data_IF_540742674702
#
_entry.id   IF_540742674702
#
_cell.length_a   1.000
_cell.length_b   1.000
_cell.length_c   1.000
_cell.angle_alpha   90.00
_cell.angle_beta   90.00
_cell.angle_gamma   90.00
#
_symmetry.space_group_name_H-M   'P 1'
#
loop_
_entity.id
_entity.type
_entity.pdbx_description
1 polymer ?
#
# COMPACT_ATOMS: atom_id res chain seq x y z
N UNK A 1 -9.85 8.98 -17.48
CA UNK A 1 -9.03 7.65 -16.32
C UNK A 1 -10.06 7.23 -16.58
N UNK A 2 -11.33 7.28 -15.56
CA UNK A 2 -12.37 5.91 -14.85
C UNK A 2 -12.65 5.81 -16.01
N UNK A 3 -13.09 5.93 -17.31
CA UNK A 3 -13.77 6.07 -18.73
C UNK A 3 -13.37 4.63 -19.33
N UNK A 4 -11.46 5.25 -19.37
CA UNK A 4 -10.49 4.44 -20.44
C UNK A 4 -10.15 3.02 -19.64
N UNK A 5 -10.30 3.28 -18.45
CA UNK A 5 -10.16 1.75 -17.33
C UNK A 5 -11.26 0.95 -17.90
N UNK A 6 -12.50 1.08 -17.44
CA UNK A 6 -13.15 0.92 -17.80
C UNK A 6 -13.69 0.09 -19.33
N UNK A 7 -13.96 0.95 -20.26
CA UNK A 7 -13.38 0.60 -21.99
C UNK A 7 -12.65 -0.14 -22.07
N UNK A 8 -11.40 -0.16 -21.68
CA UNK A 8 -10.48 -1.46 -22.05
C UNK A 8 -9.58 -2.64 -21.07
N UNK A 9 -10.11 -2.45 -19.69
CA UNK A 9 -9.33 -3.16 -19.02
C UNK A 9 -10.07 -3.95 -18.06
N UNK A 10 -11.29 -3.11 -17.77
CA UNK A 10 -12.09 -3.55 -16.17
C UNK A 10 -13.30 -3.61 -16.58
N UNK A 11 -14.12 -4.19 -17.29
CA UNK A 11 -15.63 -4.11 -17.92
C UNK A 11 -16.64 -4.24 -16.66
N UNK A 12 -16.48 -3.73 -15.63
CA UNK A 12 -17.19 -3.37 -14.69
C UNK A 12 -17.69 -1.94 -14.36
N UNK A 13 -18.27 -2.07 -12.95
CA UNK A 13 -19.20 -0.55 -12.80
C UNK A 13 -18.04 0.67 -12.51
N UNK A 14 -17.82 1.76 -13.04
CA UNK A 14 -17.30 2.87 -12.31
C UNK A 14 -17.28 3.31 -11.15
N UNK A 15 -18.34 2.90 -10.42
CA UNK A 15 -18.12 3.59 -9.03
C UNK A 15 -17.06 2.50 -8.22
N UNK A 16 -17.18 1.61 -8.24
CA UNK A 16 -15.70 0.20 -8.05
C UNK A 16 -14.29 1.30 -8.21
N UNK A 17 -14.50 1.42 -9.58
CA UNK A 17 -12.91 1.87 -10.33
C UNK A 17 -12.58 3.05 -9.22
N UNK A 18 -13.28 3.83 -9.23
CA UNK A 18 -13.28 5.40 -9.05
C UNK A 18 -12.88 5.53 -7.27
N UNK A 19 -13.81 5.09 -6.30
CA UNK A 19 -13.44 4.39 -4.91
C UNK A 19 -12.19 3.76 -4.87
N UNK A 20 -11.90 3.16 -6.09
CA UNK A 20 -10.53 2.11 -5.63
C UNK A 20 -9.47 3.71 -5.73
N UNK A 21 -9.83 4.64 -6.70
CA UNK A 21 -9.01 5.22 -7.44
C UNK A 21 -8.60 6.12 -5.73
N UNK A 22 -10.09 6.52 -5.28
CA UNK A 22 -10.06 7.44 -3.93
C UNK A 22 -9.22 6.67 -3.08
N UNK A 23 -9.51 5.73 -2.85
CA UNK A 23 -8.69 4.85 -1.29
C UNK A 23 -7.23 4.72 -1.63
N UNK A 24 -6.62 4.56 -3.00
CA UNK A 24 -4.92 4.76 -2.83
C UNK A 24 -4.79 6.51 -3.08
N UNK A 25 -5.36 7.27 -3.34
CA UNK A 25 -4.89 8.96 -2.49
C UNK A 25 -5.57 9.11 -1.33
N UNK A 26 -5.85 8.26 -0.98
CA UNK A 26 -6.37 8.59 0.54
C UNK A 26 -4.91 8.45 1.46
N UNK A 27 -3.87 9.32 2.51
CA UNK A 27 -2.64 9.13 3.36
C UNK A 27 -3.35 8.32 4.45
N UNK A 28 -4.57 8.28 5.01
CA UNK A 28 -4.91 7.54 5.89
C UNK A 28 -5.82 6.59 5.77
N UNK A 29 -5.70 5.98 4.52
CA UNK A 29 -6.22 4.14 3.75
C UNK A 29 -4.77 3.46 3.58
N UNK A 30 -3.93 3.85 2.40
CA UNK A 30 -2.56 3.47 2.69
C UNK A 30 -1.56 4.25 3.27
N UNK A 31 -0.69 3.34 3.58
CA UNK A 31 0.47 3.76 4.01
C UNK A 31 1.66 4.65 3.19
N UNK A 32 1.61 3.97 1.77
CA UNK A 32 2.62 4.97 0.93
C UNK A 32 1.44 5.06 -0.17
N UNK A 33 0.84 6.38 -0.58
CA UNK A 33 -0.36 6.18 -1.42
C UNK A 33 0.40 6.34 -2.92
N UNK A 34 -0.42 5.33 -3.89
CA UNK A 34 0.06 5.43 -5.05
C UNK A 34 -0.96 6.40 -6.15
N UNK A 35 -1.73 7.01 -5.55
CA UNK A 35 -2.13 7.80 -6.31
C UNK A 35 -1.85 9.88 -5.79
N UNK A 36 -1.72 10.38 -6.55
CA UNK A 36 -1.64 11.64 -6.17
C UNK A 36 -2.60 12.62 -6.04
N UNK A 37 -3.50 12.94 -5.66
CA UNK A 37 -5.18 13.53 -5.94
C UNK A 37 -5.08 15.00 -5.73
N UNK A 38 -5.70 16.06 -6.39
CA UNK A 38 -6.09 16.95 -5.97
C UNK A 38 -7.62 17.45 -6.52
N UNK A 39 -8.27 17.84 -5.05
CA UNK A 39 -9.39 18.20 -4.72
C UNK A 39 -10.04 17.73 -3.65
N UNK A 40 -10.94 17.30 -3.32
CA UNK A 40 -11.58 16.32 -2.05
C UNK A 40 -11.81 15.11 -2.49
N UNK A 41 -10.85 14.37 -1.41
CA UNK A 41 -10.68 12.64 -1.34
C UNK A 41 -11.49 12.35 -0.15
N UNK A 42 -12.35 12.96 0.54
CA UNK A 42 -12.80 12.87 1.60
C UNK A 42 -11.99 12.74 2.77
N UNK A 43 -12.68 12.13 4.21
CA UNK A 43 -11.43 12.56 5.62
C UNK A 43 -11.46 11.05 6.53
N UNK A 44 -11.15 11.37 7.49
CA UNK A 44 -10.65 10.46 8.20
C UNK A 44 -12.15 10.58 9.06
N UNK A 45 -12.95 11.42 8.66
CA UNK A 45 -14.33 11.33 9.70
C UNK A 45 -15.59 10.41 8.91
N UNK A 46 -15.24 10.48 7.84
CA UNK A 46 -16.08 9.54 6.90
C UNK A 46 -16.65 10.28 5.96
N UNK A 47 -16.31 11.42 5.80
CA UNK A 47 -16.64 11.73 4.38
C UNK A 47 -16.47 11.61 3.17
N UNK A 48 -17.73 11.16 2.31
CA UNK A 48 -17.54 10.80 1.10
C UNK A 48 -16.55 11.53 0.33
N UNK A 49 -15.96 11.30 -1.20
CA UNK A 49 -14.91 12.15 -1.52
C UNK A 49 -16.17 13.09 -3.33
N UNK A 50 -15.48 14.29 -3.45
CA UNK A 50 -16.38 14.49 -4.12
C UNK A 50 -16.39 13.87 -5.49
N UNK A 51 -17.32 14.34 -6.30
CA UNK A 51 -17.45 13.54 -7.59
C UNK A 51 -16.78 13.50 -8.57
N UNK A 52 -16.24 12.09 -9.68
CA UNK A 52 -15.19 12.03 -9.92
C UNK A 52 -14.92 13.62 -11.31
N UNK A 53 -16.01 14.45 -11.20
CA UNK A 53 -15.71 15.24 -12.44
C UNK A 53 -15.06 16.68 -11.52
N UNK A 54 -14.70 16.90 -10.11
CA UNK A 54 -14.49 17.89 -9.57
C UNK A 54 -13.27 17.42 -8.83
N UNK A 55 -12.35 16.26 -9.27
CA UNK A 55 -11.19 15.28 -8.64
C UNK A 55 -10.14 15.29 -10.11
N UNK A 56 -8.85 15.89 -9.61
CA UNK A 56 -7.94 15.50 -10.79
C UNK A 56 -6.79 14.22 -10.28
N UNK A 57 -6.29 13.58 -10.60
CA UNK A 57 -5.18 12.61 -9.95
C UNK A 57 -4.18 12.29 -11.57
N UNK A 58 -3.07 12.09 -10.50
CA UNK A 58 -2.10 11.56 -11.41
C UNK A 58 -0.98 10.55 -10.74
N UNK A 59 -0.05 9.74 -11.54
CA UNK A 59 0.79 8.55 -10.37
C UNK A 59 1.46 9.44 -9.06
N UNK A 60 1.42 8.93 -7.92
CA UNK A 60 2.40 9.35 -7.15
C UNK A 60 3.87 9.10 -7.61
N UNK A 61 4.65 9.51 -6.67
CA UNK A 61 6.50 8.95 -6.99
C UNK A 61 6.77 7.89 -7.07
N UNK A 62 6.21 7.37 -6.25
CA UNK A 62 6.54 5.98 -5.83
C UNK A 62 5.74 5.04 -6.78
N UNK A 63 4.75 5.26 -7.52
CA UNK A 63 3.92 4.34 -7.83
C UNK A 63 5.02 4.27 -9.44
N UNK A 64 5.41 5.10 -9.73
CA UNK A 64 6.43 5.08 -10.53
C UNK A 64 7.72 4.10 -10.75
N UNK A 65 8.01 3.37 -9.67
CA UNK A 65 8.56 2.21 -9.07
C UNK A 65 7.84 1.29 -8.97
N UNK A 66 6.67 0.92 -9.57
CA UNK A 66 6.18 0.44 -9.74
C UNK A 66 6.07 -0.23 -10.98
N UNK A 67 5.83 0.53 -12.09
CA UNK A 67 6.05 0.92 -13.53
C UNK A 67 7.34 0.53 -14.29
N UNK A 68 8.53 0.66 -13.50
CA UNK A 68 9.80 1.27 -14.19
C UNK A 68 10.21 -0.15 -15.04
N UNK A 69 10.69 0.18 -15.85
CA UNK A 69 11.05 -1.10 -17.24
C UNK A 69 10.34 -1.90 -17.89
N UNK A 70 9.01 -1.50 -17.12
CA UNK A 70 7.76 -1.94 -18.45
C UNK A 70 7.77 -2.45 -19.77
N UNK A 71 8.73 -1.38 -20.33
CA UNK A 71 8.73 -1.36 -22.02
C UNK A 71 9.95 -2.14 -22.45
N UNK A 72 10.56 -2.82 -21.33
CA UNK A 72 11.45 -3.91 -21.65
C UNK A 72 11.30 -5.19 -21.61
N UNK A 73 10.19 -5.96 -22.33
CA UNK A 73 10.14 -7.23 -22.34
C UNK A 73 10.46 -7.72 -20.55
N UNK A 74 10.13 -6.92 -19.45
CA UNK A 74 9.88 -7.48 -18.14
C UNK A 74 9.45 -9.00 -17.99
N UNK A 75 7.83 -8.76 -18.08
CA UNK A 75 7.03 -9.24 -18.02
C UNK A 75 6.18 -9.70 -19.16
N UNK A 76 5.10 -10.66 -18.33
CA UNK A 76 4.34 -11.02 -19.95
C UNK A 76 3.29 -10.41 -19.94
N UNK A 77 2.24 -10.00 -20.66
CA UNK A 77 0.94 -9.68 -21.44
C UNK A 77 0.07 -9.98 -22.08
N UNK A 78 -0.81 -10.24 -21.23
CA UNK A 78 -2.28 -11.18 -22.31
C UNK A 78 -3.06 -10.42 -22.57
N UNK A 79 -4.13 -10.68 -24.01
CA UNK A 79 -4.72 -10.11 -24.17
C UNK A 79 -6.04 -9.44 -23.00
N UNK A 80 -6.57 -8.15 -23.01
CA UNK A 80 -7.97 -7.81 -22.64
C UNK A 80 -8.85 -8.80 -22.79
N UNK A 81 -9.88 -7.95 -22.13
CA UNK A 81 -11.56 -9.06 -22.19
C UNK A 81 -12.08 -9.10 -23.53
N UNK A 82 -11.47 -7.98 -24.43
CA UNK A 82 -12.20 -7.97 -26.00
C UNK A 82 -11.02 -8.47 -26.83
N UNK A 83 -9.90 -8.87 -26.76
CA UNK A 83 -8.86 -9.80 -27.23
C UNK A 83 -8.24 -8.27 -28.14
N UNK A 84 -8.56 -6.95 -28.02
CA UNK A 84 -8.15 -5.77 -28.73
C UNK A 84 -6.83 -5.03 -28.07
N UNK A 85 -6.86 -5.32 -27.00
CA UNK A 85 -5.62 -4.79 -26.00
C UNK A 85 -5.03 -5.38 -25.60
N UNK A 86 -3.31 -5.34 -24.66
CA UNK A 86 -2.55 -6.21 -23.90
C UNK A 86 -2.67 -5.52 -22.74
N UNK A 87 -2.65 -6.21 -21.77
CA UNK A 87 -2.20 -6.02 -20.36
C UNK A 87 -1.12 -6.87 -19.91
N UNK A 88 -0.25 -6.19 -18.87
CA UNK A 88 0.35 -7.18 -18.28
C UNK A 88 -0.11 -8.03 -16.90
N UNK A 89 0.49 -9.08 -16.71
CA UNK A 89 -0.25 -9.61 -16.00
C UNK A 89 0.47 -9.52 -14.49
N UNK A 90 1.42 -9.33 -14.07
CA UNK A 90 2.50 -8.73 -13.23
C UNK A 90 3.10 -7.46 -13.67
N UNK A 91 3.14 -6.71 -12.65
CA UNK A 91 3.65 -5.50 -12.57
C UNK A 91 6.04 -6.10 -12.17
N UNK A 92 6.47 -5.08 -13.13
CA UNK A 92 8.19 -5.42 -12.92
C UNK A 92 8.54 -4.54 -11.15
N UNK A 93 7.36 -4.55 -10.68
CA UNK A 93 8.03 -3.52 -9.54
C UNK A 93 9.28 -3.57 -8.61
N UNK A 94 9.54 -2.70 -8.56
CA UNK A 94 11.31 -2.36 -7.48
C UNK A 94 11.00 -2.92 -6.24
N UNK A 95 9.88 -2.50 -5.69
CA UNK A 95 9.28 -2.03 -4.61
C UNK A 95 8.43 -3.50 -3.86
N UNK A 96 8.52 -3.76 -2.84
CA UNK A 96 7.60 -4.68 -2.11
C UNK A 96 6.43 -4.02 -1.76
N UNK A 97 5.57 -3.95 -2.58
CA UNK A 97 4.37 -3.17 -2.28
C UNK A 97 3.27 -3.65 -1.39
N UNK A 98 2.93 -5.54 -1.88
CA UNK A 98 1.91 -6.05 -0.79
C UNK A 98 2.56 -5.62 0.64
N UNK A 99 3.88 -5.86 1.17
CA UNK A 99 4.49 -5.50 2.53
C UNK A 99 4.67 -4.34 2.65
N UNK A 100 3.85 -3.22 2.11
CA UNK A 100 4.51 -1.55 2.53
C UNK A 100 3.02 -1.40 2.62
N UNK A 101 2.12 -1.29 1.90
CA UNK A 101 0.76 -1.09 1.69
C UNK A 101 -0.27 -1.78 2.57
N UNK A 102 -0.10 -3.55 2.70
CA UNK A 102 -0.61 -4.32 2.83
C UNK A 102 -1.47 -4.98 2.14
N UNK A 103 -2.79 -5.44 2.68
CA UNK A 103 -3.90 -5.72 1.80
C UNK A 103 -5.05 -6.42 2.37
N UNK A 104 -6.39 -6.27 2.25
CA UNK A 104 -7.86 -7.12 2.57
C UNK A 104 -8.13 -6.86 1.74
N UNK A 105 -9.13 -8.53 1.91
CA UNK A 105 -10.11 -8.91 0.69
C UNK A 105 -10.21 -10.22 1.23
N UNK A 106 -12.13 -10.42 1.05
CA UNK A 106 -12.42 -11.63 1.12
C UNK A 106 -12.75 -11.72 -0.19
N UNK A 107 -12.72 -13.49 -0.35
CA UNK A 107 -12.92 -14.47 -1.09
C UNK A 107 -13.83 -15.31 -1.02
N UNK A 108 -14.34 -16.17 -2.04
CA UNK A 108 -14.91 -17.30 -1.96
C UNK A 108 -13.89 -18.41 -0.91
N UNK A 109 -14.70 -19.01 0.40
CA UNK A 109 -14.19 -19.71 1.23
C UNK A 109 -12.59 -19.73 1.52
N UNK A 110 -12.01 -18.19 1.82
CA UNK A 110 -11.06 -17.24 2.03
C UNK A 110 -10.92 -15.99 2.24
N UNK A 111 -10.34 -15.69 3.30
CA UNK A 111 -10.26 -13.91 3.20
C UNK A 111 -8.15 -13.71 3.61
N UNK A 112 -7.82 -12.54 3.21
CA UNK A 112 -6.50 -11.80 3.33
C UNK A 112 -6.97 -10.86 4.20
N UNK A 113 -5.90 -10.53 5.15
CA UNK A 113 -5.70 -9.18 6.06
C UNK A 113 -3.94 -9.16 6.41
N UNK A 114 -3.34 -8.56 5.65
CA UNK A 114 -1.81 -8.22 5.34
C UNK A 114 -1.89 -6.59 6.10
N UNK A 115 -1.10 -6.41 7.15
CA UNK A 115 -1.03 -5.00 7.74
C UNK A 115 -0.19 -4.19 7.13
N UNK A 116 -0.49 -3.17 6.99
CA UNK A 116 1.38 -2.55 5.89
C UNK A 116 2.27 -2.08 7.02
N UNK A 117 3.41 -1.75 6.50
CA UNK A 117 5.14 -2.04 6.98
C UNK A 117 5.61 -0.93 6.85
N UNK A 118 6.72 -0.58 7.40
CA UNK A 118 8.01 0.85 7.01
C UNK A 118 8.25 0.21 5.93
N UNK A 119 8.68 1.11 4.65
CA UNK A 119 9.75 0.83 3.68
C UNK A 119 11.00 0.62 3.69
N UNK A 120 11.32 1.27 4.52
CA UNK A 120 12.94 1.33 5.03
C UNK A 120 13.05 0.01 5.56
N UNK A 121 12.41 -0.57 6.89
CA UNK A 121 12.44 -1.71 7.36
C UNK A 121 12.24 -3.28 6.46
N UNK A 122 11.10 -3.15 5.81
CA UNK A 122 10.94 -4.09 5.13
C UNK A 122 12.03 -4.00 3.69
N UNK A 123 12.99 -3.20 3.29
CA UNK A 123 14.06 -3.18 2.19
C UNK A 123 15.28 -3.82 3.03
N UNK A 124 14.93 -3.23 4.26
CA UNK A 124 16.25 -3.73 5.46
C UNK A 124 16.46 -5.72 5.71
N UNK A 125 14.80 -5.96 6.04
CA UNK A 125 14.64 -7.59 5.89
C UNK A 125 14.32 -7.95 4.48
N UNK A 126 14.16 -7.63 3.43
CA UNK A 126 14.81 -8.22 1.88
C UNK A 126 16.31 -8.17 2.13
N UNK A 127 17.03 -7.12 2.30
CA UNK A 127 18.48 -7.57 2.32
C UNK A 127 19.38 -8.44 2.90
N UNK A 128 18.70 -8.46 4.59
CA UNK A 128 19.19 -9.71 5.48
C UNK A 128 18.88 -10.94 4.64
N UNK A 129 17.72 -11.38 4.25
CA UNK A 129 17.21 -12.60 3.42
C UNK A 129 17.82 -13.00 2.46
N UNK A 130 18.66 -11.74 1.93
CA UNK A 130 19.31 -12.38 0.81
C UNK A 130 20.62 -12.47 1.44
N UNK A 131 21.27 -12.09 2.15
CA UNK A 131 22.44 -12.53 2.84
C UNK A 131 22.53 -14.15 3.49
N UNK A 132 21.32 -14.22 4.06
CA UNK A 132 20.98 -15.42 4.79
C UNK A 132 19.45 -15.96 4.41
N UNK A 133 19.78 -17.04 3.03
CA UNK A 133 18.00 -17.24 2.99
C UNK A 133 17.34 -18.45 3.98
N UNK A 134 18.26 -18.86 4.61
CA UNK A 134 17.55 -19.56 5.99
C UNK A 134 17.46 -19.05 7.13
N UNK A 135 17.42 -17.25 6.93
CA UNK A 135 17.22 -16.56 8.52
C UNK A 135 15.73 -16.76 9.06
N UNK A 136 15.79 -16.99 9.74
CA UNK A 136 14.71 -17.15 10.64
C UNK A 136 13.45 -15.86 11.09
N UNK A 137 12.14 -16.26 11.19
CA UNK A 137 11.00 -15.61 11.07
C UNK A 137 11.58 -14.39 13.00
N UNK A 138 12.44 -15.16 13.33
CA UNK A 138 12.71 -14.03 14.83
C UNK A 138 13.90 -13.51 14.31
N UNK A 139 15.00 -13.69 13.75
CA UNK A 139 15.96 -12.77 13.55
C UNK A 139 15.26 -12.12 12.22
N UNK A 140 14.50 -12.14 11.37
CA UNK A 140 13.92 -10.88 10.91
C UNK A 140 13.31 -10.13 11.70
N UNK A 141 12.33 -9.91 12.53
CA UNK A 141 12.15 -8.69 13.36
C UNK A 141 12.75 -7.63 14.12
N UNK A 142 14.35 -8.31 13.59
CA UNK A 142 15.62 -7.24 14.56
C UNK A 142 15.46 -6.07 13.11
N UNK A 143 15.18 -6.43 12.28
CA UNK A 143 15.08 -5.95 10.89
C UNK A 143 13.51 -4.94 10.32
N UNK A 144 12.50 -6.02 11.07
CA UNK A 144 11.16 -5.48 10.47
C UNK A 144 10.42 -6.13 11.48
N UNK A 145 10.57 -4.96 12.81
CA UNK A 145 9.81 -5.73 14.46
C UNK A 145 8.23 -5.58 14.34
N UNK A 146 7.64 -4.86 13.78
CA UNK A 146 5.90 -4.89 13.25
C UNK A 146 5.69 -3.91 11.81
N UNK A 147 4.20 -4.42 12.05
CA UNK A 147 3.72 -3.32 10.99
C UNK A 147 3.61 -1.81 11.67
N UNK A 148 3.29 -1.04 10.44
CA UNK A 148 3.52 0.52 10.38
C UNK A 148 2.01 1.04 9.66
N UNK A 149 1.23 1.63 10.88
CA UNK A 149 -0.20 2.01 9.96
C UNK A 149 0.08 3.62 9.63
N UNK A 150 -1.06 4.05 8.36
CA UNK A 150 -0.68 5.29 8.32
C UNK A 150 -1.83 5.65 9.51
N UNK A 151 -2.58 5.35 10.15
CA UNK A 151 -2.99 6.61 11.21
C UNK A 151 -2.24 6.25 12.70
N UNK A 152 -0.51 6.16 12.88
CA UNK A 152 -0.46 5.61 13.98
C UNK A 152 -1.03 4.78 14.78
N UNK A 153 -0.69 4.82 16.07
CA UNK A 153 -1.72 4.44 17.25
C UNK A 153 -0.13 3.41 18.12
N UNK A 154 -0.60 2.55 18.45
CA UNK A 154 0.18 1.76 19.85
C UNK A 154 -0.49 0.35 19.33
N UNK A 155 1.00 -0.33 18.97
CA UNK A 155 0.30 -2.34 19.18
C UNK A 155 1.07 -2.39 20.31
N UNK A 156 0.17 -3.40 21.21
CA UNK A 156 0.42 -3.97 22.60
C UNK A 156 0.51 -5.76 22.49
N UNK A 157 1.73 -5.78 22.43
CA UNK A 157 2.19 -7.09 22.62
C UNK A 157 3.04 -7.37 20.96
N UNK A 158 4.43 -8.24 20.93
CA UNK A 158 4.97 -8.42 20.28
C UNK A 158 4.53 -10.23 19.82
N UNK A 159 4.18 -10.83 20.80
CA UNK A 159 3.63 -12.43 20.28
C UNK A 159 2.95 -12.49 18.80
N UNK A 160 1.85 -11.81 18.88
CA UNK A 160 0.69 -11.97 17.68
C UNK A 160 1.81 -11.41 16.36
N UNK A 161 2.83 -10.62 16.70
CA UNK A 161 3.60 -10.33 15.37
C UNK A 161 4.04 -11.62 15.08
N UNK A 162 5.15 -11.77 15.91
CA UNK A 162 5.65 -13.26 15.56
C UNK A 162 5.31 -14.15 15.04
N UNK A 163 4.07 -15.16 15.44
CA UNK A 163 2.93 -15.76 15.41
C UNK A 163 2.67 -15.80 13.95
N UNK A 164 2.34 -14.38 13.59
CA UNK A 164 1.91 -14.08 12.39
C UNK A 164 2.96 -14.42 11.05
N UNK A 165 4.44 -13.85 11.60
CA UNK A 165 5.38 -13.77 10.31
C UNK A 165 6.28 -15.50 10.67
N UNK A 166 5.91 -16.30 11.59
CA UNK A 166 6.17 -17.79 11.07
C UNK A 166 5.01 -18.11 10.67
N UNK A 167 3.58 -18.13 10.86
CA UNK A 167 2.82 -19.34 10.44
C UNK A 167 1.97 -18.39 9.24
N UNK A 168 1.82 -16.82 9.32
CA UNK A 168 1.03 -16.20 8.34
C UNK A 168 -0.27 -16.05 8.70
N UNK A 169 -0.33 -16.60 10.38
CA UNK A 169 -1.71 -16.28 10.94
C UNK A 169 -1.24 -15.61 12.47
N UNK A 170 -2.11 -14.30 12.95
CA UNK A 170 -1.61 -13.77 14.02
C UNK A 170 -2.83 -12.95 14.70
N UNK A 171 -2.41 -12.04 15.42
CA UNK A 171 -3.38 -11.14 16.53
C UNK A 171 -2.92 -10.28 17.06
N UNK A 172 -3.05 -8.62 16.68
CA UNK A 172 -2.15 -7.92 17.59
C UNK A 172 -3.56 -6.73 17.85
N UNK A 173 -3.31 -6.05 19.22
CA UNK A 173 -3.97 -5.56 19.63
C UNK A 173 -3.67 -3.88 19.15
N UNK A 174 -4.17 -2.74 18.60
CA UNK A 174 -3.98 -1.87 18.00
C UNK A 174 -4.73 -0.46 18.80
N UNK A 175 -3.96 0.62 19.75
CA UNK A 175 -4.90 0.94 20.48
C UNK A 175 -4.60 2.74 20.45
N UNK A 176 -5.53 3.21 20.10
CA UNK A 176 -5.34 4.93 20.46
C UNK A 176 -4.51 5.32 20.98
N UNK A 177 -3.81 6.06 20.74
CA UNK A 177 -2.91 7.37 21.55
C UNK A 177 -3.85 7.97 22.34
N UNK A 178 -4.04 8.17 23.74
CA UNK A 178 -4.46 8.99 24.22
C UNK A 178 -3.58 9.46 25.42
N UNK A 179 -3.52 10.65 26.21
CA UNK A 179 -2.86 11.20 27.13
C UNK A 179 -3.78 11.96 27.97
N UNK A 180 -3.37 11.86 29.54
CA UNK A 180 -3.87 12.63 30.50
C UNK A 180 -3.90 13.95 30.55
N UNK A 181 -4.68 15.14 30.52
CA UNK A 181 -4.69 16.34 30.96
C UNK A 181 -5.11 16.76 32.12
N UNK A 182 -4.15 17.16 32.95
CA UNK A 182 -4.66 17.51 34.64
C UNK A 182 -5.74 18.62 34.45
N UNK A 183 -6.39 18.33 35.70
CA UNK A 183 -6.94 19.98 36.29
C UNK A 183 -6.27 21.04 36.41
N UNK A 184 -6.19 22.40 35.47
CA UNK A 184 -5.96 23.41 36.11
C UNK A 184 -7.10 24.34 36.30
N UNK A 185 -6.38 25.80 37.04
CA UNK A 185 -7.76 26.78 37.20
C UNK A 185 -8.55 26.48 36.14
N UNK A 186 -10.40 26.36 36.38
CA UNK A 186 -11.19 26.57 35.82
C UNK A 186 -11.61 25.58 34.50
N UNK A 187 -10.35 24.39 34.55
CA UNK A 187 -10.86 23.13 33.77
C UNK A 187 -10.46 21.96 34.20
N UNK A 188 -11.29 21.14 33.71
CA UNK A 188 -11.68 19.75 33.88
C UNK A 188 -10.67 18.82 33.86
N UNK A 189 -10.35 17.80 34.41
CA UNK A 189 -9.48 16.55 33.73
C UNK A 189 -9.77 16.08 32.62
N UNK A 190 -9.29 15.75 31.47
CA UNK A 190 -9.49 15.82 30.38
C UNK A 190 -8.64 14.29 29.59
N UNK A 191 -9.47 13.67 28.84
CA UNK A 191 -7.99 12.35 28.18
C UNK A 191 -8.64 13.00 26.76
N UNK A 192 -7.60 13.31 26.19
CA UNK A 192 -7.12 13.44 24.79
C UNK A 192 -6.34 12.36 24.19
N UNK A 193 -7.52 12.27 22.88
CA UNK A 193 -6.57 11.02 22.10
C UNK A 193 -6.13 12.10 20.35
N UNK A 194 -4.71 11.54 20.43
CA UNK A 194 -4.23 12.09 18.85
C UNK A 194 -4.22 11.30 17.57
N UNK A 195 -4.24 10.10 18.20
CA UNK A 195 -4.11 8.83 17.03
C UNK A 195 -5.41 8.02 17.25
N UNK A 196 -5.68 7.32 16.16
CA UNK A 196 -6.85 6.12 16.31
C UNK A 196 -6.29 5.11 15.74
N UNK A 197 -6.91 3.72 15.52
CA UNK A 197 -6.43 2.76 15.19
C UNK A 197 -7.15 2.70 13.94
N UNK A 198 -6.00 1.90 13.14
CA UNK A 198 -6.27 1.37 11.68
C UNK A 198 -7.70 1.38 11.10
N UNK A 199 -8.21 1.55 10.00
CA UNK A 199 -9.58 1.43 9.64
C UNK A 199 -10.71 2.25 10.82
N UNK A 200 -10.64 3.25 11.60
CA UNK A 200 -11.21 3.77 13.01
C UNK A 200 -12.09 4.64 12.11
N UNK A 201 -13.58 4.98 12.30
CA UNK A 201 -13.87 6.57 11.91
C UNK A 201 -14.21 6.88 13.11
N UNK A 202 -13.29 8.58 12.80
CA UNK A 202 -13.59 9.08 13.98
C UNK A 202 -15.12 9.62 14.48
N UNK A 203 -16.04 9.84 13.30
CA UNK A 203 -17.32 10.38 13.52
C UNK A 203 -18.28 9.56 14.52
N UNK A 204 -18.10 7.97 14.33
CA UNK A 204 -19.10 7.13 14.75
C UNK A 204 -18.08 6.25 15.99
N UNK A 205 -17.14 6.43 16.01
CA UNK A 205 -16.38 6.09 17.08
C UNK A 205 -16.92 7.44 18.30
N UNK A 206 -16.64 9.02 18.34
CA UNK A 206 -17.81 9.81 18.62
C UNK A 206 -19.23 9.38 19.00
N UNK A 207 -19.78 8.83 17.78
CA UNK A 207 -21.31 8.64 18.61
C UNK A 207 -21.23 7.16 19.28
N UNK A 208 -20.52 6.70 19.30
CA UNK A 208 -20.61 4.87 19.83
C UNK A 208 -19.89 5.58 21.83
N UNK A 209 -19.18 6.49 21.76
CA UNK A 209 -18.72 7.02 22.93
C UNK A 209 -20.20 7.72 23.60
N UNK A 210 -21.05 8.79 22.82
CA UNK A 210 -22.11 9.08 23.02
C UNK A 210 -23.28 8.29 23.64
N UNK A 211 -23.80 7.42 22.94
CA UNK A 211 -23.94 6.21 23.16
C UNK A 211 -24.16 5.06 24.33
N UNK A 212 -22.57 5.26 24.85
CA UNK A 212 -22.28 4.32 25.66
C UNK A 212 -22.25 5.28 27.27
N UNK A 213 -21.80 6.57 27.12
CA UNK A 213 -22.64 7.31 28.21
C UNK A 213 -24.20 7.73 28.38
N UNK A 214 -24.67 7.96 27.00
CA UNK A 214 -26.46 8.13 27.48
C UNK A 214 -26.95 6.65 28.12
N UNK A 215 -26.29 5.66 27.69
CA UNK A 215 -26.56 3.96 28.08
C UNK A 215 -26.30 3.97 29.70
N UNK A 216 -25.27 4.92 30.05
CA UNK A 216 -24.92 4.73 31.38
C UNK A 216 -23.93 3.61 31.42
N UNK A 217 -23.34 3.15 30.80
CA UNK A 217 -22.05 2.36 30.80
C UNK A 217 -20.83 2.71 30.76
N UNK A 218 -20.79 3.87 30.23
CA UNK A 218 -19.58 5.18 30.59
C UNK A 218 -20.26 6.09 31.43
N UNK A 219 -19.88 5.99 33.05
CA UNK A 219 -20.65 7.29 33.77
C UNK A 219 -18.97 8.38 34.25
N UNK A 220 -19.61 9.28 34.17
CA UNK A 220 -18.30 10.38 34.81
C UNK A 220 -17.73 11.48 33.26
N UNK A 221 -18.17 10.83 32.31
CA UNK A 221 -18.37 12.04 30.87
C UNK A 221 -18.53 13.15 31.13
N UNK A 222 -18.49 14.12 31.40
CA UNK A 222 -19.31 15.64 31.40
C UNK A 222 -19.51 15.82 29.99
N UNK A 223 -18.39 16.03 29.29
CA UNK A 223 -17.92 16.48 27.61
C UNK A 223 -17.22 15.43 26.58
N UNK A 224 -18.10 15.61 25.51
CA UNK A 224 -17.00 15.56 24.54
C UNK A 224 -16.89 16.22 23.40
N UNK A 225 -15.98 16.57 22.65
CA UNK A 225 -15.50 17.45 21.62
C UNK A 225 -14.28 17.12 21.00
N UNK A 226 -14.65 17.48 19.39
CA UNK A 226 -13.96 17.03 18.82
C UNK A 226 -13.20 18.43 17.93
N UNK A 227 -11.39 18.74 18.33
CA UNK A 227 -10.97 19.73 18.22
C UNK A 227 -9.64 19.47 17.22
N UNK A 228 -10.13 19.02 16.44
CA UNK A 228 -8.95 18.56 15.35
C UNK A 228 -9.09 19.64 14.57
N UNK A 229 -8.20 19.45 13.77
CA UNK A 229 -7.68 20.49 12.90
C UNK A 229 -6.53 20.44 12.00
N UNK A 230 -5.93 21.24 11.07
CA UNK A 230 -5.44 21.39 10.32
C UNK A 230 -4.26 20.80 10.35
N UNK A 231 -3.92 20.75 12.05
CA UNK A 231 -1.87 20.42 12.39
C UNK A 231 -2.34 18.57 12.85
N UNK A 232 -3.72 18.73 13.19
CA UNK A 232 -3.75 17.04 13.71
C UNK A 232 -5.23 16.49 14.51
N UNK A 233 -5.35 15.48 14.67
CA UNK A 233 -6.38 15.01 15.49
C UNK A 233 -6.28 15.17 16.74
N UNK A 234 -7.43 16.07 17.21
CA UNK A 234 -7.64 16.12 19.25
C UNK A 234 -9.32 15.96 19.42
N UNK A 235 -9.13 14.65 19.87
CA UNK A 235 -10.29 14.37 20.36
C UNK A 235 -10.88 14.60 21.64
N UNK A 236 -11.10 15.32 22.55
CA UNK A 236 -11.12 15.67 24.11
C UNK A 236 -12.67 15.01 24.71
N UNK A 237 -12.39 14.47 25.91
CA UNK A 237 -13.42 13.94 26.63
C UNK A 237 -12.98 14.57 28.17
N UNK A 238 -13.97 15.20 28.41
CA UNK A 238 -13.98 15.42 29.43
C UNK A 238 -14.86 14.56 30.75
N UNK A 239 -13.78 14.89 32.06
CA UNK A 239 -14.36 14.06 33.26
C UNK A 239 -14.91 14.76 34.24
N UNK A 240 -15.82 14.12 34.81
CA UNK A 240 -16.68 14.91 36.39
C UNK A 240 -15.31 15.03 36.89
N UNK A 241 -15.56 15.75 37.84
CA UNK A 241 -14.64 15.63 39.73
C UNK A 241 -14.42 14.32 39.94
N UNK A 242 -13.87 14.12 40.64
CA UNK A 242 -13.58 12.93 41.29
C UNK A 242 -13.45 11.60 40.26
N UNK A 243 -13.54 11.74 39.44
CA UNK A 243 -13.38 10.34 37.96
C UNK A 243 -11.74 9.66 38.12
N UNK A 244 -11.70 8.90 38.26
CA UNK A 244 -10.37 8.21 37.99
C UNK A 244 -10.08 8.14 36.14
N UNK A 245 -8.61 9.03 36.06
CA UNK A 245 -8.98 9.10 34.43
C UNK A 245 -8.40 7.79 33.73
N UNK A 246 -7.45 7.24 34.53
CA UNK A 246 -7.03 5.80 34.28
C UNK A 246 -8.13 4.58 33.82
N UNK A 247 -9.04 4.35 34.96
CA UNK A 247 -10.21 4.08 35.04
C UNK A 247 -10.74 4.21 34.04
N UNK A 248 -11.31 5.49 33.15
CA UNK A 248 -11.80 5.89 32.30
C UNK A 248 -11.52 5.49 30.99
N UNK A 249 -10.56 5.48 30.93
CA UNK A 249 -9.20 6.08 30.05
C UNK A 249 -9.55 4.10 29.30
N UNK A 250 -9.08 2.93 30.54
CA UNK A 250 -9.33 1.41 30.50
C UNK A 250 -10.69 1.35 29.92
N UNK A 251 -11.80 1.71 30.30
CA UNK A 251 -12.93 1.57 29.56
C UNK A 251 -13.19 1.80 28.40
N UNK A 252 -12.53 2.84 28.42
CA UNK A 252 -13.25 3.62 26.69
C UNK A 252 -12.18 2.36 25.75
N UNK A 253 -11.11 1.80 26.07
CA UNK A 253 -10.78 1.36 25.10
C UNK A 253 -10.90 -0.46 25.22
N UNK A 254 -11.12 -0.81 26.64
CA UNK A 254 -12.59 -1.74 26.49
C UNK A 254 -13.83 -2.23 25.50
N UNK A 255 -14.44 -0.58 25.74
CA UNK A 255 -15.84 -0.98 25.42
C UNK A 255 -16.36 0.23 23.54
N UNK A 256 -14.75 0.81 23.61
CA UNK A 256 -15.34 1.24 22.02
C UNK A 256 -14.37 0.90 21.03
N UNK A 257 -14.13 1.61 19.89
CA UNK A 257 -13.07 1.16 18.74
C UNK A 257 -11.62 2.22 19.37
N UNK A 258 -11.47 2.54 20.15
CA UNK A 258 -9.97 3.10 20.76
C UNK A 258 -8.70 1.74 20.99
N UNK A 259 -9.93 0.57 21.04
CA UNK A 259 -8.58 -0.22 20.45
C UNK A 259 -9.39 -1.64 19.86
N UNK A 260 -8.82 -1.85 19.17
CA UNK A 260 -9.33 -2.81 17.86
C UNK A 260 -8.17 -4.03 17.85
N UNK A 261 -8.51 -5.10 17.48
CA UNK A 261 -8.15 -6.34 17.12
C UNK A 261 -8.04 -6.08 15.54
N UNK A 262 -6.85 -6.15 15.10
CA UNK A 262 -6.47 -7.01 13.86
C UNK A 262 -5.92 -8.35 13.55
N UNK A 263 -6.79 -8.99 12.90
CA UNK A 263 -6.25 -10.39 12.97
C UNK A 263 -5.52 -10.67 11.32
N UNK A 264 -4.39 -10.65 11.57
CA UNK A 264 -3.28 -11.13 10.51
C UNK A 264 -3.62 -12.66 9.92
N UNK A 265 -3.82 -12.22 8.41
CA UNK A 265 -3.85 -13.20 7.64
C UNK A 265 -3.33 -13.30 6.19
N UNK A 266 -1.92 -14.06 6.25
CA UNK A 266 -1.02 -13.42 5.02
C UNK A 266 -1.45 -14.41 4.01
N UNK A 267 -3.05 -14.48 3.32
CA UNK A 267 -3.04 -15.46 1.87
C UNK A 267 -2.91 -14.41 0.75
N UNK A 268 -2.33 -14.84 0.16
CA UNK A 268 -2.09 -14.19 -1.24
C UNK A 268 -1.89 -15.24 -2.52
N UNK A 269 -1.91 -14.85 -3.90
CA UNK A 269 -1.70 -16.12 -5.16
C UNK A 269 -0.27 -16.31 -5.54
N UNK A 270 0.24 -17.62 -5.14
CA UNK A 270 1.15 -18.40 -5.66
C UNK A 270 0.89 -19.02 -7.09
N UNK A 271 1.66 -18.75 -7.98
CA UNK A 271 1.07 -19.37 -9.38
C UNK A 271 -0.40 -19.62 -9.20
N UNK A 272 -1.31 -18.54 -9.48
CA UNK A 272 -2.08 -18.57 -9.69
C UNK A 272 -3.38 -19.21 -8.51
N UNK A 273 -2.86 -20.10 -7.67
CA UNK A 273 -3.23 -20.34 -6.43
C UNK A 273 -3.44 -19.89 -4.92
N UNK A 274 -3.84 -19.90 -4.01
CA UNK A 274 -4.46 -19.35 -2.85
C UNK A 274 -3.16 -19.65 -1.93
N UNK A 275 -2.33 -19.40 -1.28
CA UNK A 275 -1.44 -20.02 -1.04
C UNK A 275 -0.85 -18.85 1.35
N UNK A 276 -1.49 -19.75 2.31
CA UNK A 276 -0.77 -19.17 2.91
C UNK A 276 0.79 -18.89 2.97
N UNK A 277 1.09 -17.28 3.52
CA UNK A 277 2.34 -17.76 3.48
C UNK A 277 3.43 -17.02 4.67
N UNK A 278 4.40 -17.32 4.97
CA UNK A 278 5.34 -16.86 6.10
C UNK A 278 6.10 -15.67 6.38
N UNK A 279 6.17 -14.70 6.66
CA UNK A 279 6.89 -13.79 6.53
C UNK A 279 8.66 -14.09 5.58
N UNK A 280 9.01 -14.89 5.62
CA UNK A 280 10.53 -15.24 4.51
C UNK A 280 10.01 -15.60 3.54
N UNK A 281 8.65 -16.58 3.32
CA UNK A 281 7.62 -16.42 2.05
C UNK A 281 8.09 -15.97 1.17
N UNK A 282 6.75 -14.97 1.97
CA UNK A 282 7.16 -13.89 1.08
C UNK A 282 7.71 -12.65 0.25
N UNK A 283 9.13 -12.69 1.56
CA UNK A 283 10.33 -12.10 1.21
C UNK A 283 10.77 -12.93 -0.53
N UNK A 284 10.79 -14.61 0.01
CA UNK A 284 11.72 -14.88 -1.02
C UNK A 284 10.72 -14.76 -2.61
N UNK A 285 9.56 -15.09 -2.41
CA UNK A 285 8.66 -14.79 -3.65
C UNK A 285 9.19 -13.06 -4.41
N UNK A 286 9.26 -12.33 -2.98
CA UNK A 286 9.26 -10.97 -4.01
C UNK A 286 10.87 -11.44 -4.43
N UNK A 287 11.57 -11.56 -3.82
CA UNK A 287 13.80 -11.53 -4.31
C UNK A 287 13.42 -11.96 -5.71
N UNK A 288 12.56 -13.32 -5.58
CA UNK A 288 12.69 -13.78 -7.05
C UNK A 288 12.02 -13.70 -8.13
N UNK A 289 10.71 -13.01 -8.00
CA UNK A 289 10.60 -11.79 -9.00
C UNK A 289 11.18 -10.77 -9.15
N UNK A 290 11.77 -10.55 -8.75
CA UNK A 290 12.92 -9.11 -8.66
C UNK A 290 14.94 -9.90 -9.76
N UNK A 291 14.64 -10.86 -9.32
CA UNK A 291 16.15 -11.75 -9.77
C UNK A 291 15.39 -12.03 -11.45
N UNK A 292 14.16 -12.86 -11.68
CA UNK A 292 13.38 -12.67 -12.83
C UNK A 292 13.38 -11.46 -13.91
N UNK A 293 12.77 -10.10 -12.86
CA UNK A 293 12.50 -9.40 -13.89
C UNK A 293 14.24 -8.47 -14.58
N UNK A 294 14.66 -8.42 -13.63
CA UNK A 294 16.43 -8.28 -14.02
C UNK A 294 16.71 -8.80 -14.99
N UNK A 295 16.67 -10.31 -15.08
CA UNK A 295 17.25 -11.38 -16.19
C UNK A 295 16.68 -11.01 -17.41
N UNK A 296 15.05 -10.29 -17.25
CA UNK A 296 14.55 -10.47 -18.61
C UNK A 296 14.94 -8.84 -19.43
N UNK A 297 15.44 -7.89 -17.96
CA UNK A 297 15.67 -6.48 -18.28
C UNK A 297 16.91 -6.56 -19.25
N UNK A 298 18.11 -7.22 -18.83
CA UNK A 298 19.35 -7.91 -19.37
C UNK A 298 19.70 -8.13 -20.56
N UNK A 299 18.35 -9.38 -20.31
CA UNK A 299 18.63 -10.03 -21.84
C UNK A 299 18.12 -9.19 -22.58
N UNK A 300 17.15 -8.62 -22.68
CA UNK A 300 16.19 -7.42 -23.70
C UNK A 300 17.44 -6.00 -24.14
N UNK A 301 18.15 -5.39 -23.01
CA UNK A 301 19.58 -4.55 -23.31
C UNK A 301 20.47 -5.57 -24.33
N UNK A 302 21.00 -6.51 -23.91
CA UNK A 302 22.01 -7.30 -24.67
C UNK A 302 21.53 -7.51 -25.87
N UNK A 303 20.03 -7.95 -26.26
CA UNK A 303 19.85 -8.21 -27.57
C UNK A 303 19.60 -6.67 -28.26
N UNK A 304 19.03 -5.91 -27.56
CA UNK A 304 19.00 -4.37 -28.31
C UNK A 304 20.56 -3.78 -28.98
N UNK A 305 21.28 -4.08 -27.68
CA UNK A 305 22.51 -3.19 -27.85
C UNK A 305 23.29 -4.24 -29.27
N UNK A 306 23.11 -5.68 -29.30
CA UNK A 306 23.74 -6.62 -30.29
C UNK A 306 22.90 -6.21 -31.78
N UNK A 307 21.86 -5.47 -31.77
CA UNK A 307 20.84 -5.16 -32.81
C UNK A 307 21.97 -3.86 -33.54
N UNK A 308 22.18 -3.27 -32.55
CA UNK A 308 22.52 -1.73 -32.90
C UNK A 308 23.79 -1.59 -33.59
N UNK A 309 24.82 -3.38 -32.75
CA UNK A 309 26.25 -3.20 -32.87
C UNK A 309 26.37 -3.90 -34.29
N UNK A 310 25.24 -4.67 -34.68
CA UNK A 310 25.56 -5.35 -36.07
C UNK A 310 24.93 -4.01 -37.21
N UNK A 311 24.32 -3.26 -37.07
CA UNK A 311 23.99 -2.25 -38.11
C UNK A 311 25.29 -0.94 -37.96
N UNK A 312 25.91 -1.32 -36.82
CA UNK A 312 27.06 -0.08 -37.12
C UNK A 312 27.73 -0.74 -37.12
N UNK A 313 28.14 -2.03 -37.37
CA UNK A 313 29.13 -2.28 -38.52
C UNK A 313 28.86 -2.17 -39.60
N UNK A 314 27.60 -2.78 -40.05
CA UNK A 314 27.53 -2.24 -41.55
C UNK A 314 27.48 -1.24 -41.89
N UNK A 315 27.37 0.44 -41.09
CA UNK A 315 27.45 1.47 -41.45
C UNK A 315 28.83 1.38 -41.95
N UNK A 316 29.99 0.93 -40.58
CA UNK A 316 31.40 1.16 -40.67
C UNK A 316 31.51 1.19 -41.76
N UNK A 317 31.92 -0.42 -42.75
CA UNK A 317 31.79 -1.34 -43.53
C UNK A 317 31.44 -0.51 -45.14
N UNK A 318 30.52 0.30 -45.13
CA UNK A 318 29.70 0.95 -46.26
C UNK A 318 30.52 2.69 -46.26
N UNK A 319 30.68 3.28 -44.74
CA UNK A 319 31.67 4.07 -44.63
C UNK A 319 32.55 3.93 -45.31
N UNK A 320 33.70 3.16 -44.95
CA UNK A 320 34.94 2.46 -45.52
C UNK A 320 34.95 2.43 -47.31
N UNK A 321 34.01 2.04 -47.95
CA UNK A 321 34.31 1.88 -48.86
C UNK A 321 32.90 2.87 -49.67
N UNK A 322 32.84 3.86 -49.50
CA UNK A 322 31.86 5.11 -49.46
C UNK A 322 31.88 5.04 -51.09
N UNK A 323 32.38 5.38 -51.82
CA UNK A 323 32.73 5.43 -53.50
C UNK A 323 31.64 4.22 -54.36
N UNK A 324 32.00 2.90 -53.95
CA UNK A 324 31.80 1.80 -54.64
C UNK A 324 30.28 1.79 -53.97
N UNK A 325 30.00 2.13 -52.79
CA UNK A 325 28.49 1.65 -52.85
C UNK A 325 27.87 2.89 -53.36
N UNK A 326 28.77 4.74 -53.38
CA UNK A 326 27.78 5.32 -54.16
C UNK A 326 27.36 4.58 -55.43
N UNK A 327 28.65 4.69 -55.88
CA UNK A 327 28.07 3.87 -57.48
C UNK A 327 27.23 2.83 -57.45
N UNK A 328 27.41 1.75 -57.15
CA UNK A 328 25.97 0.83 -56.77
C UNK A 328 24.58 1.70 -56.96
N UNK A 329 24.64 2.56 -55.81
CA UNK A 329 23.57 3.11 -56.06
C UNK A 329 23.11 3.62 -56.89
N UNK A 330 24.15 4.62 -57.64
CA UNK A 330 23.52 5.18 -58.87
C UNK A 330 23.33 4.29 -59.81
N UNK A 331 23.90 3.46 -60.01
CA UNK A 331 23.73 2.35 -61.64
C UNK A 331 22.28 1.27 -60.88
N UNK A 332 22.00 0.96 -59.86
CA UNK A 332 20.77 0.43 -59.54
C UNK A 332 19.55 1.38 -59.80
N UNK A 333 19.08 0.89 -60.89
CA UNK A 333 17.92 1.70 -61.46
C UNK A 333 16.05 1.26 -60.53
N UNK A 334 16.25 0.63 -59.53
CA UNK A 334 14.97 0.70 -58.39
C UNK A 334 15.94 0.21 -57.25
N UNK A 335 15.53 0.10 -56.03
CA UNK A 335 15.48 -0.55 -54.49
C UNK A 335 14.41 -1.39 -54.87
N UNK A 336 14.61 -2.98 -54.46
CA UNK A 336 13.75 -3.93 -54.50
C UNK A 336 13.15 -3.69 -53.27
N UNK A 337 11.78 -3.49 -53.82
CA UNK A 337 10.35 -3.39 -52.63
C UNK A 337 10.00 -1.65 -52.50
N UNK A 338 10.35 -0.78 -53.48
CA UNK A 338 9.89 0.22 -53.64
C UNK A 338 8.43 0.48 -55.10
#
# INVERSE_FOLDING_TARGET
MVGDVIGKYHPHGDSAVYDTIVRMAQQFSLRYPLVDGQGNFGSVDGDAPAAMRYTEIRLSRIAHELLEDLDKDTVDFVPNYDETETQPVVLPTRIPNLLINGSSGIAVGMATNMPPHNLSEVVTACLAYIDNENISPRELMEFLPGPDFPTAGLINGGRGILDAYQTGRGKIYVRARAGIEDASDGNPTRIVVTELPYQVNKAKLLEKIALLVRGKRLEGITALRDESDKEGMRVVIELRRGESPDVMLNNLYRYTQMETVFGINLVALAGNQPKLFSLPELLDEFVRHRREVITRRTLHELAKARSRAHVLEGLAVALSNIDEVIGLIKSAPKPPGS
#
